data_IF_857743984203
#
_entry.id   IF_857743984203
#
_cell.length_a   1.000
_cell.length_b   1.000
_cell.length_c   1.000
_cell.angle_alpha   90.00
_cell.angle_beta   90.00
_cell.angle_gamma   90.00
#
_symmetry.space_group_name_H-M   'P 1'
#
loop_
_entity.id
_entity.type
_entity.pdbx_description
1 polymer ?
#
# COMPACT_ATOMS: atom_id res chain seq x y z
N UNK A 1 -1.93 -30.12 4.34
CA UNK A 1 -3.47 -29.14 4.28
C UNK A 1 -3.22 -27.87 3.68
N UNK A 2 -3.37 -27.00 2.93
CA UNK A 2 -3.26 -25.68 2.52
C UNK A 2 -4.40 -24.99 3.20
N UNK A 3 -3.83 -23.67 3.80
CA UNK A 3 -4.25 -22.92 4.46
C UNK A 3 -4.11 -22.04 3.19
N UNK A 4 -5.35 -21.25 3.11
CA UNK A 4 -5.67 -19.94 2.29
C UNK A 4 -5.40 -18.68 2.76
N UNK A 5 -4.71 -17.89 2.72
CA UNK A 5 -4.83 -16.55 3.46
C UNK A 5 -4.67 -15.26 2.35
N UNK A 6 -6.09 -15.01 2.41
CA UNK A 6 -6.38 -13.76 2.20
C UNK A 6 -5.67 -12.43 2.59
N UNK A 7 -4.73 -12.13 1.99
CA UNK A 7 -4.23 -10.19 2.55
C UNK A 7 -6.18 -9.53 1.90
N UNK A 8 -6.09 -8.26 3.44
CA UNK A 8 -6.56 -7.52 3.22
C UNK A 8 -6.24 -6.51 3.35
N UNK A 9 -6.57 -5.24 2.50
CA UNK A 9 -6.22 -4.04 2.56
C UNK A 9 -6.64 -3.31 3.08
N UNK A 10 -6.61 -2.05 3.93
CA UNK A 10 -7.44 -1.20 4.05
C UNK A 10 -7.11 0.32 4.32
N UNK A 11 -7.69 1.18 3.26
CA UNK A 11 -7.23 2.58 3.30
C UNK A 11 -7.63 3.14 4.24
N UNK A 12 -6.96 4.18 4.94
CA UNK A 12 -7.39 4.99 6.12
C UNK A 12 -6.83 6.59 5.32
N UNK A 13 -7.79 7.75 5.63
CA UNK A 13 -7.30 8.53 5.70
C UNK A 13 -6.94 9.96 6.68
N UNK A 14 -7.05 9.16 7.79
CA UNK A 14 -7.41 9.76 9.42
C UNK A 14 -6.89 8.61 10.30
N UNK A 15 -6.79 8.74 11.22
CA UNK A 15 -6.49 8.17 12.75
C UNK A 15 -7.89 8.24 13.18
N UNK A 16 -8.41 7.11 13.19
CA UNK A 16 -9.70 6.32 13.65
C UNK A 16 -10.07 5.09 14.45
N UNK A 17 -9.69 5.22 15.26
CA UNK A 17 -9.54 3.87 16.07
C UNK A 17 -10.36 2.81 16.00
N UNK A 18 -11.88 3.50 16.00
CA UNK A 18 -12.93 2.56 15.82
C UNK A 18 -12.68 1.60 14.05
N UNK A 19 -12.24 2.14 13.36
CA UNK A 19 -12.18 1.84 12.14
C UNK A 19 -11.29 0.72 11.93
N UNK A 20 -10.49 0.74 12.39
CA UNK A 20 -9.05 0.48 12.60
C UNK A 20 -8.91 -0.89 13.59
N UNK A 21 -9.69 -0.64 14.70
CA UNK A 21 -9.71 -1.60 15.42
C UNK A 21 -10.86 -3.04 15.39
N UNK A 22 -11.95 -2.53 14.49
CA UNK A 22 -12.84 -3.75 13.97
C UNK A 22 -12.54 -4.54 12.50
N UNK A 23 -11.02 -3.93 12.48
CA UNK A 23 -10.66 -5.34 11.16
C UNK A 23 -10.05 -6.11 11.42
N UNK A 24 -10.38 -7.40 10.45
CA UNK A 24 -9.89 -8.36 10.12
C UNK A 24 -8.57 -8.74 11.27
N UNK A 25 -7.79 -9.78 11.40
CA UNK A 25 -6.25 -10.40 11.80
C UNK A 25 -5.75 -10.06 10.38
N UNK A 26 -4.11 -9.63 10.51
CA UNK A 26 -3.70 -9.65 9.34
C UNK A 26 -3.96 -8.64 8.26
N UNK A 27 -5.21 -7.61 8.92
CA UNK A 27 -5.20 -6.61 7.74
C UNK A 27 -3.97 -6.10 7.87
N UNK A 28 -3.71 -5.61 6.26
CA UNK A 28 -2.74 -4.04 6.21
C UNK A 28 -3.25 -2.89 5.81
N UNK A 29 -3.20 -1.82 6.76
CA UNK A 29 -3.47 -1.15 7.06
C UNK A 29 -2.96 -0.12 6.10
N UNK A 30 -3.16 1.04 4.87
CA UNK A 30 -2.42 1.87 4.09
C UNK A 30 -3.18 3.01 4.44
N UNK A 31 -2.26 4.37 5.20
CA UNK A 31 -2.58 5.40 5.16
C UNK A 31 -2.44 5.82 4.24
N UNK A 32 -3.33 6.81 3.51
CA UNK A 32 -3.49 7.66 2.43
C UNK A 32 -4.29 8.41 2.28
N UNK A 33 -3.15 10.01 2.32
CA UNK A 33 -3.99 11.62 2.77
C UNK A 33 -2.73 12.38 2.00
N UNK A 34 -2.92 12.64 0.52
CA UNK A 34 -2.24 13.52 0.04
C UNK A 34 -2.57 15.11 -0.32
N UNK A 35 -3.40 15.15 1.04
CA UNK A 35 -4.14 16.59 0.88
C UNK A 35 -3.42 17.14 2.49
N UNK A 36 -3.03 16.35 3.23
CA UNK A 36 -2.63 16.40 4.45
C UNK A 36 -1.62 16.82 4.85
N UNK A 37 -0.88 18.49 5.07
CA UNK A 37 0.60 18.28 4.99
C UNK A 37 1.29 17.91 6.49
N UNK A 38 0.54 18.09 7.25
CA UNK A 38 1.26 17.63 8.79
C UNK A 38 0.50 16.81 9.66
N UNK A 39 1.29 15.59 8.98
CA UNK A 39 0.32 13.83 9.01
C UNK A 39 1.13 13.26 10.01
N UNK A 40 2.57 13.69 10.66
CA UNK A 40 3.37 12.80 11.15
C UNK A 40 3.01 12.50 12.25
N UNK A 41 2.39 13.15 13.29
CA UNK A 41 1.32 12.83 14.32
C UNK A 41 1.05 11.73 14.40
N UNK A 42 0.18 11.96 13.54
CA UNK A 42 -1.59 11.29 13.38
C UNK A 42 -0.83 9.50 12.59
N UNK A 43 0.43 9.70 11.66
CA UNK A 43 0.90 8.36 11.68
C UNK A 43 1.73 7.67 12.60
N UNK A 44 2.12 8.72 13.93
CA UNK A 44 2.86 8.09 14.74
C UNK A 44 1.49 7.22 15.62
N UNK A 45 0.32 8.17 15.52
CA UNK A 45 -0.92 7.26 16.59
C UNK A 45 -1.06 5.51 16.04
N UNK A 46 -1.11 5.74 14.34
CA UNK A 46 -1.65 5.14 13.89
C UNK A 46 -0.55 3.60 13.96
N UNK A 47 0.58 4.13 13.88
CA UNK A 47 1.75 2.80 13.99
C UNK A 47 1.78 2.41 15.67
N UNK A 48 1.18 2.81 16.45
CA UNK A 48 1.33 2.41 17.71
C UNK A 48 0.14 1.78 17.78
N UNK A 49 -1.11 1.82 17.28
CA UNK A 49 -2.46 1.28 17.30
C UNK A 49 -2.30 0.19 16.39
N UNK A 50 -1.50 0.33 15.24
CA UNK A 50 -1.26 -1.11 14.43
C UNK A 50 -0.41 -2.31 15.51
N UNK A 51 0.78 -1.52 15.52
CA UNK A 51 1.48 -2.52 16.83
C UNK A 51 0.27 -3.67 17.81
N UNK A 52 -0.33 -2.51 18.54
CA UNK A 52 -1.42 -3.13 20.15
C UNK A 52 -2.31 -4.21 18.76
N UNK A 53 -2.65 -3.94 17.55
CA UNK A 53 -3.60 -5.02 17.07
C UNK A 53 -2.75 -6.15 16.20
N UNK A 54 -1.42 -5.51 16.72
CA UNK A 54 -0.46 -6.60 15.43
C UNK A 54 -0.82 -6.40 13.88
N UNK A 55 -1.47 -5.08 13.45
CA UNK A 55 -1.86 -5.11 11.62
C UNK A 55 -0.37 -4.50 11.30
N UNK A 56 -0.47 -4.66 10.20
CA UNK A 56 0.96 -3.80 9.39
C UNK A 56 0.23 -2.69 8.54
N UNK A 57 1.74 -1.71 9.12
CA UNK A 57 1.02 -0.34 8.09
C UNK A 57 2.03 0.56 7.33
N UNK A 58 1.55 0.61 6.31
CA UNK A 58 1.69 1.16 5.07
C UNK A 58 1.73 2.61 5.02
N UNK A 59 2.34 3.07 4.81
CA UNK A 59 2.76 4.48 4.28
C UNK A 59 2.89 4.54 2.64
N UNK A 60 1.18 6.01 2.05
CA UNK A 60 1.59 6.40 0.64
C UNK A 60 2.48 7.38 0.43
N UNK A 61 2.77 7.07 -0.39
CA UNK A 61 3.68 7.67 -1.49
C UNK A 61 4.77 8.78 -0.86
N UNK A 62 5.52 7.83 0.57
CA UNK A 62 6.51 8.53 1.45
C UNK A 62 7.18 7.86 2.09
N UNK A 63 8.50 6.90 0.81
CA UNK A 63 9.04 5.82 1.23
C UNK A 63 10.09 6.05 2.47
N UNK A 64 10.81 7.41 2.11
CA UNK A 64 11.41 7.60 3.06
C UNK A 64 11.16 7.87 4.46
N UNK A 65 9.64 8.33 4.49
CA UNK A 65 9.13 8.40 5.74
C UNK A 65 9.23 7.20 6.46
N UNK A 66 8.40 6.36 5.69
CA UNK A 66 7.96 5.16 5.88
C UNK A 66 9.15 4.19 6.92
N UNK A 67 10.58 4.52 5.91
CA UNK A 67 11.79 3.57 6.53
C UNK A 67 11.92 4.88 7.91
N UNK A 68 12.10 5.67 7.97
CA UNK A 68 12.08 6.68 9.21
C UNK A 68 11.37 6.50 10.83
N UNK A 69 10.20 6.00 10.09
CA UNK A 69 9.65 5.67 11.37
C UNK A 69 9.28 4.41 11.52
N UNK A 70 10.37 3.14 10.63
CA UNK A 70 10.05 1.89 11.07
C UNK A 70 8.82 0.99 10.54
N UNK A 71 7.87 2.02 9.36
CA UNK A 71 6.63 1.36 9.34
C UNK A 71 7.11 -0.02 8.50
N UNK A 72 6.09 -1.00 7.91
CA UNK A 72 6.17 -2.14 7.40
C UNK A 72 6.02 -2.01 5.54
N UNK A 73 5.80 -1.08 5.24
CA UNK A 73 5.82 -0.61 4.10
C UNK A 73 5.46 0.61 3.39
N UNK A 74 5.44 0.89 1.97
CA UNK A 74 5.04 1.81 1.44
C UNK A 74 4.05 1.40 -0.09
N UNK A 75 3.30 2.52 -0.12
CA UNK A 75 2.08 2.20 -1.20
C UNK A 75 2.91 3.66 -2.35
N UNK A 76 3.08 2.84 -3.49
CA UNK A 76 3.37 3.72 -4.76
C UNK A 76 1.79 3.71 -5.40
N UNK A 77 1.62 5.37 -5.55
CA UNK A 77 0.33 5.35 -6.49
C UNK A 77 0.66 5.90 -8.11
N UNK A 78 -0.23 5.85 -8.52
CA UNK A 78 0.28 5.36 -10.21
C UNK A 78 0.76 6.80 -10.64
N UNK A 79 0.53 7.36 -9.96
CA UNK A 79 1.50 9.16 -10.17
C UNK A 79 2.75 9.21 -10.47
N UNK A 80 3.28 8.30 -9.02
CA UNK A 80 4.35 8.39 -8.62
C UNK A 80 5.18 7.66 -9.29
N UNK A 81 5.99 7.88 -10.22
CA UNK A 81 6.70 7.64 -11.23
C UNK A 81 8.52 7.43 -10.69
N UNK A 82 9.00 7.81 -9.45
CA UNK A 82 10.36 8.24 -8.74
C UNK A 82 10.53 7.01 -9.12
N UNK A 83 12.11 6.86 -9.23
CA UNK A 83 13.13 5.17 -9.48
C UNK A 83 13.95 5.69 -7.64
N UNK A 84 14.01 6.73 -7.31
CA UNK A 84 15.14 7.01 -5.90
C UNK A 84 15.34 6.12 -5.06
N UNK A 85 13.96 5.20 -4.72
CA UNK A 85 13.88 4.40 -3.36
C UNK A 85 15.26 3.41 -3.91
N UNK A 86 14.96 3.27 -5.33
CA UNK A 86 15.78 1.47 -5.46
C UNK A 86 17.29 2.45 -4.60
N UNK A 87 17.58 2.75 -4.34
CA UNK A 87 19.15 3.50 -3.99
C UNK A 87 18.88 3.53 -2.15
N UNK A 88 17.66 2.92 -1.94
CA UNK A 88 17.26 3.00 -0.34
C UNK A 88 17.99 1.55 0.16
N UNK A 89 18.91 1.22 1.26
CA UNK A 89 18.65 -0.01 1.80
C UNK A 89 17.64 -0.47 2.25
N UNK A 90 16.83 -1.61 1.62
CA UNK A 90 15.22 -1.89 2.41
C UNK A 90 15.75 -2.57 3.15
N UNK A 91 15.01 -2.39 4.29
CA UNK A 91 14.95 -3.55 5.69
C UNK A 91 14.57 -4.79 4.58
N UNK A 92 14.39 -6.36 5.27
CA UNK A 92 14.36 -7.14 4.12
C UNK A 92 13.14 -7.88 3.87
N UNK A 93 11.96 -7.50 5.01
CA UNK A 93 10.72 -7.33 4.97
C UNK A 93 9.37 -6.18 5.02
N UNK A 94 10.15 -5.32 4.37
CA UNK A 94 9.81 -4.03 3.55
C UNK A 94 8.99 -4.06 2.52
N UNK A 95 7.87 -3.83 2.71
CA UNK A 95 6.42 -4.42 2.11
C UNK A 95 6.33 -3.28 1.10
N UNK A 96 6.22 -3.78 -0.56
CA UNK A 96 6.37 -2.31 -1.47
C UNK A 96 5.11 -2.52 -2.30
N UNK A 97 3.91 -1.70 -2.09
CA UNK A 97 2.96 -2.13 -3.19
C UNK A 97 2.92 -0.70 -4.00
N UNK A 98 1.78 -0.53 -5.11
CA UNK A 98 1.22 0.08 -5.48
C UNK A 98 0.11 0.25 -6.82
N UNK A 99 -0.30 0.79 -7.48
CA UNK A 99 -1.11 0.98 -8.14
C UNK A 99 -1.21 1.34 -9.54
N UNK A 100 -1.78 0.73 -10.54
CA UNK A 100 -1.77 1.11 -11.73
C UNK A 100 -2.76 1.50 -12.52
N UNK A 101 -3.18 2.37 -13.47
CA UNK A 101 -4.34 2.30 -14.61
C UNK A 101 -4.33 2.03 -15.56
N UNK A 102 -3.19 1.36 -16.06
CA UNK A 102 -2.90 1.26 -17.72
C UNK A 102 -1.19 0.17 -17.85
N UNK A 103 -1.24 -0.34 -18.84
CA UNK A 103 -0.21 -0.93 -19.35
C UNK A 103 1.35 -0.37 -18.86
N UNK A 104 1.11 1.04 -19.30
CA UNK A 104 2.62 1.61 -19.06
C UNK A 104 2.72 2.23 -17.93
N UNK A 105 1.65 2.07 -16.71
CA UNK A 105 2.08 2.43 -15.60
C UNK A 105 2.50 1.06 -14.66
N UNK A 106 1.87 -0.08 -15.12
CA UNK A 106 2.15 -1.55 -14.91
C UNK A 106 3.53 -1.75 -14.67
N UNK A 107 4.44 -1.13 -15.98
CA UNK A 107 5.92 -1.42 -16.50
C UNK A 107 6.48 -0.32 -15.28
N UNK A 108 6.37 0.68 -14.85
CA UNK A 108 6.60 1.51 -14.00
C UNK A 108 6.75 1.09 -13.00
N UNK A 109 5.71 0.68 -12.26
CA UNK A 109 5.68 -0.08 -11.19
C UNK A 109 6.57 -1.40 -10.94
N UNK A 110 6.44 -2.09 -12.02
CA UNK A 110 7.29 -3.45 -12.22
C UNK A 110 8.91 -2.83 -12.03
N UNK A 111 9.13 -1.90 -12.72
CA UNK A 111 11.03 -1.23 -12.47
C UNK A 111 10.98 -0.39 -11.13
N UNK A 112 9.70 0.13 -10.83
CA UNK A 112 10.04 0.47 -8.62
C UNK A 112 10.16 -0.74 -8.09
N UNK A 113 10.21 -1.96 -8.94
CA UNK A 113 10.30 -2.84 -7.47
C UNK A 113 9.11 -3.40 -6.95
N UNK A 114 8.02 -2.62 -6.86
CA UNK A 114 7.20 -3.33 -5.97
C UNK A 114 6.37 -4.91 -6.29
N UNK A 115 5.68 -5.45 -5.26
CA UNK A 115 5.71 -6.53 -5.22
C UNK A 115 3.99 -7.07 -5.59
N UNK A 116 3.26 -6.22 -5.76
CA UNK A 116 1.98 -6.29 -6.10
C UNK A 116 1.52 -4.70 -5.92
N UNK A 117 0.52 -5.01 -7.61
CA UNK A 117 0.24 -3.48 -8.06
C UNK A 117 -1.31 -4.13 -8.30
N UNK A 118 -2.06 -2.77 -7.76
CA UNK A 118 -3.64 -3.02 -7.94
C UNK A 118 -3.98 -2.23 -8.41
N UNK A 119 -4.25 -2.87 -9.34
CA UNK A 119 -5.35 -2.60 -10.94
C UNK A 119 -6.70 -2.09 -10.61
N UNK A 120 -6.74 -0.55 -10.51
CA UNK A 120 -7.97 0.35 -10.26
C UNK A 120 -8.77 0.79 -11.69
N UNK A 121 -8.89 1.65 -12.06
CA UNK A 121 -10.12 2.20 -13.15
C UNK A 121 -9.58 0.84 -14.59
N UNK A 122 -8.72 0.59 -14.61
CA UNK A 122 -8.84 -0.33 -15.84
C UNK A 122 -9.61 -1.15 -16.53
N UNK A 123 -10.58 -1.64 -14.67
CA UNK A 123 -11.61 -2.70 -14.59
C UNK A 123 -13.17 -1.55 -14.77
N UNK A 124 -13.01 -0.57 -14.62
CA UNK A 124 -14.39 0.37 -14.60
C UNK A 124 -14.46 0.41 -16.06
N UNK A 125 -13.40 1.02 -16.77
CA UNK A 125 -13.63 1.82 -18.28
C UNK A 125 -14.32 0.37 -18.86
N UNK A 126 -13.37 -1.15 -18.74
CA UNK A 126 -14.17 -1.90 -19.75
C UNK A 126 -15.02 -3.01 -18.71
N UNK A 127 -16.28 -2.46 -18.73
CA UNK A 127 -17.16 -3.83 -18.57
C UNK A 127 -17.26 -5.22 -19.24
N UNK A 128 -17.07 -5.05 -19.65
CA UNK A 128 -16.98 -6.48 -20.97
C UNK A 128 -15.89 -7.10 -21.25
N UNK A 129 -14.98 -6.65 -20.24
CA UNK A 129 -13.63 -7.08 -20.06
C UNK A 129 -13.55 -8.41 -19.27
N UNK A 130 -12.90 -9.13 -20.17
CA UNK A 130 -11.83 -10.35 -19.27
C UNK A 130 -10.78 -10.12 -19.43
N UNK A 131 -9.77 -8.76 -19.77
CA UNK A 131 -8.74 -8.54 -19.39
C UNK A 131 -8.53 -8.49 -17.64
N UNK A 132 -8.98 -8.54 -16.95
CA UNK A 132 -9.26 -9.13 -15.26
C UNK A 132 -8.42 -10.28 -15.04
N UNK A 133 -8.86 -11.30 -15.90
CA UNK A 133 -7.93 -12.80 -15.98
C UNK A 133 -6.28 -12.79 -16.55
N UNK A 134 -6.19 -11.69 -17.12
CA UNK A 134 -4.79 -11.18 -18.36
C UNK A 134 -3.90 -11.16 -17.04
N UNK A 135 -4.51 -10.06 -16.52
CA UNK A 135 -3.46 -9.37 -15.43
C UNK A 135 -3.46 -10.16 -13.93
N UNK A 136 -4.15 -10.66 -13.79
CA UNK A 136 -3.95 -11.90 -12.06
C UNK A 136 -2.95 -12.86 -12.28
N UNK A 137 -2.71 -12.83 -13.53
CA UNK A 137 -1.50 -14.10 -14.12
C UNK A 137 -0.03 -12.96 -14.13
#
# INVERSE_FOLDING_TARGET
>A
MHTFFFKKYFFVNTFDVNLIKCQDKNTFIIYRNYNKKNYLNEIIQLKNLCRKYKFKLILANNIKLAFKLGLDGAYLPSFNKSFTHLSYAKKKDFILIGSAHNLKEIKIKEKQKVSKIFLSSIFKKNKNYLGFNKFKT
#
